data_IF_585714920337
#
_entry.id   IF_585714920337
#
_cell.length_a   1.000
_cell.length_b   1.000
_cell.length_c   1.000
_cell.angle_alpha   90.00
_cell.angle_beta   90.00
_cell.angle_gamma   90.00
#
_symmetry.space_group_name_H-M   'P 1'
#
loop_
_entity.id
_entity.type
_entity.pdbx_description
1 polymer ?
#
# COMPACT_ATOMS: atom_id res chain seq x y z
N UNK A 1 -57.51 -2.51 -10.35
CA UNK A 1 -56.66 -2.83 -11.54
C UNK A 1 -55.40 -2.26 -10.38
N UNK A 2 -54.48 -2.66 -9.75
CA UNK A 2 -53.49 -1.94 -8.71
C UNK A 2 -52.12 -1.96 -8.88
N UNK A 3 -51.54 -1.24 -9.48
CA UNK A 3 -50.42 -1.26 -10.04
C UNK A 3 -49.07 -1.84 -8.62
N UNK A 4 -48.50 -2.36 -8.77
CA UNK A 4 -47.55 -2.72 -7.56
C UNK A 4 -46.07 -2.04 -8.56
N UNK A 5 -45.69 -1.17 -7.57
CA UNK A 5 -44.67 -0.43 -8.15
C UNK A 5 -43.47 -1.01 -7.10
N UNK A 6 -42.40 -1.80 -8.08
CA UNK A 6 -41.45 -2.41 -7.69
C UNK A 6 -40.35 -1.61 -7.31
N UNK A 7 -40.12 -1.07 -6.03
CA UNK A 7 -38.78 -0.31 -5.63
C UNK A 7 -37.94 -1.38 -5.99
N UNK A 8 -37.01 -1.04 -6.74
CA UNK A 8 -35.79 -1.52 -6.91
C UNK A 8 -34.91 -0.99 -5.81
N UNK A 9 -34.50 -2.17 -4.88
CA UNK A 9 -33.71 -2.25 -4.19
C UNK A 9 -31.57 -2.18 -4.35
N UNK A 10 -31.90 -1.32 -4.90
CA UNK A 10 -30.30 -0.93 -5.06
C UNK A 10 -29.45 -1.43 -3.91
N UNK A 11 -28.79 -2.72 -4.08
CA UNK A 11 -28.05 -3.52 -3.18
C UNK A 11 -26.81 -2.75 -2.83
N UNK A 12 -26.77 -1.74 -1.53
CA UNK A 12 -26.03 -1.26 -1.10
C UNK A 12 -24.74 -1.92 -0.78
N UNK A 13 -23.82 -1.94 -2.01
CA UNK A 13 -22.45 -2.82 -1.43
C UNK A 13 -22.02 -2.30 -0.66
N UNK A 14 -21.83 -3.75 0.91
CA UNK A 14 -21.26 -3.75 2.19
C UNK A 14 -20.30 -3.22 1.75
N UNK A 15 -19.65 -2.39 2.76
CA UNK A 15 -18.30 -1.48 3.11
C UNK A 15 -17.05 -2.59 3.70
N UNK A 16 -15.91 -3.01 2.55
CA UNK A 16 -15.46 -3.74 3.39
C UNK A 16 -14.81 -4.02 4.59
N UNK A 17 -14.77 -5.48 4.89
CA UNK A 17 -14.83 -5.28 6.58
C UNK A 17 -13.31 -4.48 7.13
N UNK A 18 -11.94 -4.53 6.76
CA UNK A 18 -11.78 -3.93 7.05
C UNK A 18 -11.28 -2.44 6.76
N UNK A 19 -12.13 -1.88 5.78
CA UNK A 19 -12.49 -0.68 5.91
C UNK A 19 -12.96 -0.14 7.55
N UNK A 20 -14.40 -0.67 7.29
CA UNK A 20 -15.21 -0.32 8.65
C UNK A 20 -14.32 -0.91 10.17
N UNK A 21 -13.56 -1.68 10.39
CA UNK A 21 -12.30 -1.97 11.41
C UNK A 21 -11.47 -1.23 11.63
N UNK A 22 -10.95 -0.35 10.35
CA UNK A 22 -10.01 0.34 10.73
C UNK A 22 -10.47 1.78 11.56
N UNK A 23 -9.49 2.03 12.35
CA UNK A 23 -9.05 3.38 12.85
C UNK A 23 -7.79 4.17 13.12
N UNK A 24 -7.09 3.96 11.83
CA UNK A 24 -5.91 4.63 11.36
C UNK A 24 -6.21 4.79 9.34
N UNK A 25 -5.52 5.83 9.04
CA UNK A 25 -5.75 5.74 7.72
C UNK A 25 -4.97 6.77 7.06
N UNK A 26 -3.88 6.44 6.01
CA UNK A 26 -2.74 7.16 5.48
C UNK A 26 -3.91 7.44 3.96
N UNK A 27 -3.78 8.63 3.49
CA UNK A 27 -4.46 8.80 2.37
C UNK A 27 -3.29 9.27 1.08
N UNK A 28 -2.99 9.22 0.43
CA UNK A 28 -2.45 9.69 -0.96
C UNK A 28 -2.50 10.02 -2.17
N UNK A 29 -2.53 11.25 -2.12
CA UNK A 29 -3.28 11.46 -3.64
C UNK A 29 -2.67 12.03 -4.45
N UNK A 30 -2.38 11.99 -5.84
CA UNK A 30 -1.96 12.65 -6.98
C UNK A 30 -3.03 13.25 -7.93
N UNK A 31 -2.64 14.08 -8.75
CA UNK A 31 -3.21 14.84 -9.52
C UNK A 31 -4.29 14.14 -9.94
N UNK A 32 -3.70 12.82 -10.77
CA UNK A 32 -4.54 12.44 -11.80
C UNK A 32 -3.14 10.79 -12.11
N UNK A 33 -3.77 10.05 -12.92
CA UNK A 33 -3.10 8.60 -13.12
C UNK A 33 -1.85 9.25 -13.42
N UNK A 34 -1.09 9.67 -13.73
CA UNK A 34 0.33 9.71 -14.56
C UNK A 34 0.94 11.09 -13.59
N UNK A 35 0.23 11.55 -12.57
CA UNK A 35 0.98 12.23 -11.32
C UNK A 35 2.48 11.39 -10.68
N UNK A 36 3.20 12.02 -10.75
CA UNK A 36 4.28 11.60 -9.56
C UNK A 36 4.09 12.36 -8.55
N UNK A 37 3.54 13.49 -8.28
CA UNK A 37 4.18 14.17 -6.85
C UNK A 37 2.42 13.99 -6.54
N UNK A 38 2.73 14.06 -5.10
CA UNK A 38 1.29 13.47 -4.53
C UNK A 38 1.30 14.50 -2.97
N UNK A 39 0.66 13.94 -2.00
CA UNK A 39 0.42 14.46 -0.89
C UNK A 39 -0.30 13.30 -0.01
N UNK A 40 0.37 13.17 1.11
CA UNK A 40 0.36 11.94 2.49
C UNK A 40 -0.64 12.85 3.10
N UNK A 41 -1.69 12.47 3.57
CA UNK A 41 -2.76 12.73 4.97
C UNK A 41 -3.26 12.12 6.12
N UNK A 42 -2.51 12.12 7.12
CA UNK A 42 -3.17 11.05 7.78
C UNK A 42 -4.25 11.46 8.62
N UNK A 43 -5.27 10.31 8.64
CA UNK A 43 -6.54 10.53 9.41
C UNK A 43 -6.62 9.29 10.81
N UNK A 44 -7.25 10.12 11.81
CA UNK A 44 -8.06 8.50 12.64
C UNK A 44 -9.15 9.16 13.28
N UNK A 45 -9.64 7.64 13.84
CA UNK A 45 -11.50 7.95 14.60
C UNK A 45 -11.48 7.17 15.88
N UNK A 46 -11.74 7.72 17.08
CA UNK A 46 -12.29 6.86 17.85
C UNK A 46 -12.30 5.77 17.87
N UNK A 47 -13.71 5.38 16.97
CA UNK A 47 -13.90 4.32 16.83
C UNK A 47 -14.39 4.03 15.27
N UNK A 48 -14.70 2.66 14.81
CA UNK A 48 -15.46 2.67 13.66
C UNK A 48 -16.69 3.65 12.57
N UNK A 49 -17.28 4.11 14.14
CA UNK A 49 -18.79 4.42 13.91
C UNK A 49 -18.32 5.95 13.74
N UNK A 50 -17.51 6.78 14.55
CA UNK A 50 -16.91 7.79 14.37
C UNK A 50 -16.14 8.45 13.04
N UNK A 51 -16.55 9.53 12.55
CA UNK A 51 -15.66 10.42 11.40
C UNK A 51 -14.47 10.43 11.44
N UNK A 52 -13.57 10.54 10.57
CA UNK A 52 -12.38 10.33 10.29
C UNK A 52 -11.90 11.87 10.90
N UNK A 53 -10.40 11.67 11.01
CA UNK A 53 -10.10 13.46 11.57
C UNK A 53 -8.86 13.59 10.96
N UNK A 54 -8.30 14.59 10.16
CA UNK A 54 -6.64 14.78 10.22
C UNK A 54 -5.93 15.00 11.29
N UNK A 55 -5.03 14.24 10.84
CA UNK A 55 -3.84 14.51 12.49
C UNK A 55 -2.67 15.11 10.95
N UNK A 56 -2.19 15.61 12.04
CA UNK A 56 -1.04 17.11 11.57
C UNK A 56 -0.79 17.13 10.42
N UNK A 57 0.06 18.07 9.79
CA UNK A 57 -0.29 18.05 8.83
C UNK A 57 0.06 17.59 6.88
N UNK A 58 -0.40 17.62 6.22
CA UNK A 58 0.03 17.10 4.90
C UNK A 58 1.16 16.95 4.42
N UNK A 59 1.81 15.70 4.42
CA UNK A 59 3.05 15.11 3.53
C UNK A 59 2.96 14.96 2.35
N UNK A 60 4.55 16.04 1.51
CA UNK A 60 4.84 15.94 0.23
C UNK A 60 5.27 14.07 0.34
N UNK A 61 4.86 13.44 -1.25
CA UNK A 61 5.56 12.30 -1.30
C UNK A 61 5.11 12.23 -3.04
N UNK A 62 6.29 11.27 -3.21
CA UNK A 62 6.40 10.76 -4.54
C UNK A 62 6.21 9.66 -4.90
N UNK A 63 5.46 9.28 -5.91
CA UNK A 63 5.04 7.66 -6.43
C UNK A 63 5.91 7.53 -7.38
N UNK A 64 5.38 6.16 -7.66
CA UNK A 64 6.15 5.40 -9.82
C UNK A 64 6.03 6.65 -10.27
N UNK A 65 7.52 6.61 -11.26
CA UNK A 65 7.81 7.08 -12.61
C UNK A 65 6.59 7.48 -13.62
N UNK A 66 6.19 6.29 -13.94
CA UNK A 66 4.48 6.53 -14.41
C UNK A 66 3.46 6.43 -13.63
N UNK A 67 3.21 7.38 -12.63
CA UNK A 67 2.56 7.60 -12.08
C UNK A 67 1.51 6.32 -11.39
N UNK A 68 0.48 6.13 -10.87
CA UNK A 68 -0.53 5.22 -10.54
C UNK A 68 -0.85 4.28 -11.57
N UNK A 69 -1.39 2.24 -11.11
CA UNK A 69 -2.31 1.55 -11.98
C UNK A 69 -2.88 1.43 -10.71
N UNK A 70 -4.30 0.20 -10.81
CA UNK A 70 -5.27 0.09 -10.06
C UNK A 70 -4.30 -1.06 -9.79
N UNK A 71 -3.75 -1.63 -8.08
CA UNK A 71 -3.38 -2.49 -8.04
C UNK A 71 -4.49 -3.58 -7.42
N UNK A 72 -3.82 -4.79 -6.79
CA UNK A 72 -4.52 -5.93 -5.77
C UNK A 72 -3.93 -5.58 -4.67
N UNK A 73 -5.55 -5.08 -3.68
CA UNK A 73 -5.31 -4.52 -2.18
C UNK A 73 -6.81 -5.24 -1.43
N UNK A 74 -7.34 -5.03 -0.73
CA UNK A 74 -8.37 -5.10 0.46
C UNK A 74 -10.08 -5.14 -0.60
N UNK A 75 -9.91 -3.96 -1.43
CA UNK A 75 -10.83 -4.05 -2.37
C UNK A 75 -10.56 -4.35 -3.49
N UNK A 76 -11.91 -5.53 -4.04
CA UNK A 76 -11.17 -6.17 -5.43
C UNK A 76 -11.46 -5.14 -6.59
N UNK A 77 -11.13 -4.36 -7.59
CA UNK A 77 -11.02 -3.39 -8.36
C UNK A 77 -11.55 -3.79 -9.95
N UNK A 78 -11.18 -5.19 -9.85
CA UNK A 78 -11.69 -6.22 -10.93
C UNK A 78 -13.11 -6.63 -11.13
N UNK A 79 -13.74 -6.70 -9.74
CA UNK A 79 -15.05 -7.40 -9.81
C UNK A 79 -16.13 -6.35 -10.60
N UNK A 80 -16.69 -6.69 -12.09
CA UNK A 80 -17.54 -6.23 -12.68
C UNK A 80 -18.68 -6.16 -12.15
N UNK A 81 -19.08 -6.93 -11.19
CA UNK A 81 -20.34 -6.73 -10.11
C UNK A 81 -20.01 -5.22 -9.47
N UNK A 82 -19.11 -5.01 -9.35
CA UNK A 82 -18.44 -3.77 -8.40
C UNK A 82 -18.34 -2.82 -8.86
N UNK A 83 -17.73 -2.49 -10.09
CA UNK A 83 -17.48 -1.48 -11.56
C UNK A 83 -16.61 -0.55 -10.76
N UNK A 84 -15.86 -0.64 -9.91
CA UNK A 84 -14.82 0.30 -9.47
C UNK A 84 -13.36 1.07 -10.60
N UNK A 85 -13.66 -0.18 -11.19
CA UNK A 85 -12.92 0.79 -11.99
C UNK A 85 -13.24 1.06 -13.31
N UNK A 86 -12.40 1.46 -14.27
CA UNK A 86 -13.68 1.53 -15.90
C UNK A 86 -12.26 0.98 -16.68
N UNK A 87 -12.88 0.65 -17.85
CA UNK A 87 -12.01 -0.52 -18.78
C UNK A 87 -10.74 0.25 -18.92
N UNK A 88 -10.72 1.62 -19.12
CA UNK A 88 -8.98 2.26 -19.78
C UNK A 88 -8.73 2.73 -18.75
N UNK A 89 -8.80 3.06 -17.36
CA UNK A 89 -8.19 2.82 -16.26
C UNK A 89 -6.48 1.97 -16.78
N UNK A 90 -5.29 2.67 -15.96
CA UNK A 90 -4.58 2.11 -15.80
C UNK A 90 -4.18 0.69 -14.89
N UNK A 91 -3.56 -0.41 -15.00
CA UNK A 91 -3.44 -1.62 -14.26
C UNK A 91 -2.16 -1.17 -13.80
N UNK A 92 -1.78 -1.48 -12.60
CA UNK A 92 -0.57 -2.14 -11.83
C UNK A 92 0.13 -3.55 -12.55
N UNK A 93 1.29 -3.60 -13.19
CA UNK A 93 1.89 -4.92 -13.47
C UNK A 93 3.28 -4.48 -13.11
N UNK A 94 3.97 -5.83 -12.59
CA UNK A 94 5.39 -5.75 -12.60
C UNK A 94 6.11 -5.00 -13.61
N UNK A 95 7.09 -4.41 -13.19
CA UNK A 95 7.92 -3.72 -14.06
C UNK A 95 7.68 -2.20 -15.00
N UNK A 96 6.53 -1.68 -14.55
CA UNK A 96 5.75 -0.91 -15.00
C UNK A 96 6.06 0.74 -14.61
N UNK A 97 6.79 0.42 -13.80
CA UNK A 97 6.94 1.63 -13.02
C UNK A 97 5.66 2.24 -12.41
N UNK A 98 4.93 1.97 -12.10
CA UNK A 98 3.47 2.73 -11.54
C UNK A 98 3.40 2.15 -10.17
N UNK A 99 3.01 2.88 -9.12
CA UNK A 99 2.24 2.51 -7.67
C UNK A 99 1.22 1.96 -7.34
N UNK A 100 1.10 1.49 -7.07
CA UNK A 100 -0.83 1.00 -6.81
C UNK A 100 -1.62 1.76 -6.49
N UNK A 101 -2.44 2.29 -7.04
CA UNK A 101 -3.81 2.44 -6.40
C UNK A 101 -4.91 1.67 -5.85
N UNK A 102 -5.66 1.91 -4.66
CA UNK A 102 -6.17 1.08 -4.29
C UNK A 102 -6.50 1.27 -2.67
N UNK A 103 -7.08 0.42 -1.89
CA UNK A 103 -6.77 0.47 -0.28
C UNK A 103 -5.83 -0.62 -0.04
N UNK A 104 -4.62 -0.75 1.19
CA UNK A 104 -3.84 -1.52 1.47
C UNK A 104 -3.58 -1.56 2.45
N UNK A 105 -3.25 -2.75 3.29
CA UNK A 105 -3.19 -3.27 4.72
C UNK A 105 -1.81 -2.48 4.73
N UNK A 106 -1.09 -2.13 5.74
CA UNK A 106 0.38 -1.63 6.01
C UNK A 106 0.60 -3.56 6.93
N UNK A 107 2.02 -3.92 6.80
CA UNK A 107 2.59 -4.94 7.26
C UNK A 107 3.92 -4.40 8.30
N UNK A 108 4.89 -4.94 8.03
CA UNK A 108 6.12 -5.03 9.06
C UNK A 108 7.20 -3.56 8.23
N UNK A 109 7.28 -3.57 9.38
CA UNK A 109 8.15 -2.01 9.27
C UNK A 109 9.65 -2.58 8.81
N UNK A 110 10.48 -2.25 8.23
CA UNK A 110 12.02 -2.58 8.53
C UNK A 110 12.70 -1.51 8.28
N UNK A 111 14.36 -1.71 8.20
CA UNK A 111 15.12 -0.47 9.17
C UNK A 111 16.62 -1.00 8.93
N UNK A 112 17.58 -0.28 8.68
CA UNK A 112 19.35 -0.82 9.27
C UNK A 112 19.40 -0.97 10.30
N UNK A 113 18.62 -0.05 11.40
CA UNK A 113 19.02 -0.14 12.84
C UNK A 113 19.01 -2.23 13.43
N UNK A 114 19.22 -2.45 14.23
CA UNK A 114 19.51 -3.60 14.90
C UNK A 114 18.11 -3.26 15.44
N UNK A 115 17.42 -2.61 15.94
CA UNK A 115 16.02 -2.36 16.89
C UNK A 115 15.14 -1.55 16.02
N UNK A 116 13.48 -1.48 16.32
CA UNK A 116 12.87 -0.69 15.73
C UNK A 116 13.24 0.56 16.42
N UNK A 117 12.06 1.50 15.21
CA UNK A 117 12.75 3.21 15.31
C UNK A 117 11.68 3.13 16.80
N UNK A 118 12.37 4.19 17.91
CA UNK A 118 11.72 3.84 19.69
C UNK A 118 10.54 4.53 19.20
N UNK A 119 9.48 4.18 20.18
CA UNK A 119 8.28 4.29 20.08
C UNK A 119 7.43 3.66 18.84
N UNK A 120 7.46 3.27 18.03
CA UNK A 120 7.07 2.22 16.96
C UNK A 120 6.69 1.19 17.52
N UNK A 121 5.23 0.82 17.19
CA UNK A 121 4.64 -0.16 17.11
C UNK A 121 4.30 -1.47 16.19
N UNK A 122 4.57 -1.03 15.03
CA UNK A 122 4.20 -1.81 14.59
C UNK A 122 5.24 -3.03 14.01
N UNK A 123 5.68 -4.28 13.64
CA UNK A 123 6.18 -4.98 13.83
C UNK A 123 7.67 -5.33 12.95
N UNK A 124 8.50 -5.07 13.41
CA UNK A 124 10.00 -4.28 12.80
C UNK A 124 10.89 -6.37 12.30
N UNK A 125 11.37 -5.82 11.08
CA UNK A 125 12.56 -6.59 10.73
C UNK A 125 13.57 -5.80 9.82
N UNK A 126 14.99 -6.06 10.64
CA UNK A 126 16.00 -5.54 11.02
C UNK A 126 16.66 -5.82 9.36
N UNK A 127 17.22 -5.31 8.29
CA UNK A 127 17.43 -5.45 7.32
C UNK A 127 19.16 -6.11 7.13
N UNK A 128 19.69 -7.45 6.76
CA UNK A 128 20.78 -8.26 6.73
C UNK A 128 21.45 -8.03 5.28
N UNK A 129 22.58 -8.43 4.89
CA UNK A 129 22.91 -8.46 3.83
C UNK A 129 22.46 -9.65 3.01
N UNK A 130 21.33 -10.45 3.70
CA UNK A 130 20.49 -11.83 3.05
C UNK A 130 18.89 -11.32 3.39
N UNK A 131 18.28 -10.40 3.18
CA UNK A 131 17.06 -10.39 2.85
C UNK A 131 16.96 -9.50 2.17
N UNK A 132 15.72 -9.98 1.17
CA UNK A 132 15.59 -9.84 -0.28
C UNK A 132 14.25 -9.55 -0.11
N UNK A 133 13.63 -8.97 -1.17
CA UNK A 133 12.24 -8.78 -1.72
C UNK A 133 12.08 -9.61 -3.20
N UNK A 134 11.39 -10.56 -3.24
CA UNK A 134 12.07 -11.39 -4.56
C UNK A 134 10.73 -10.97 -5.68
N UNK A 135 10.98 -10.24 -7.18
CA UNK A 135 10.18 -9.94 -7.69
C UNK A 135 10.18 -10.59 -9.01
N UNK A 136 11.08 -12.09 -9.08
CA UNK A 136 10.62 -12.86 -9.77
C UNK A 136 9.21 -14.29 -9.88
N UNK A 137 8.93 -13.76 -10.91
CA UNK A 137 7.46 -14.18 -11.15
C UNK A 137 7.41 -15.80 -11.34
N UNK A 138 8.04 -16.34 -11.17
CA UNK A 138 8.28 -17.89 -11.64
C UNK A 138 8.86 -18.15 -9.82
N UNK A 139 8.99 -17.93 -9.58
CA UNK A 139 9.77 -18.22 -7.58
C UNK A 139 8.15 -18.40 -6.64
N UNK A 140 8.02 -19.65 -5.95
CA UNK A 140 7.23 -19.43 -5.27
C UNK A 140 7.28 -18.68 -3.74
N UNK A 141 8.30 -17.74 -3.41
CA UNK A 141 8.62 -16.97 -2.83
C UNK A 141 8.68 -15.46 -3.59
N UNK A 142 7.48 -15.55 -5.26
CA UNK A 142 7.52 -14.28 -5.84
C UNK A 142 6.64 -13.10 -4.57
N UNK A 143 7.02 -11.58 -4.38
CA UNK A 143 6.50 -11.18 -4.05
C UNK A 143 6.45 -10.98 -2.70
N UNK A 144 7.80 -11.71 -1.91
CA UNK A 144 7.91 -11.72 -0.12
C UNK A 144 9.04 -10.94 0.05
N UNK A 145 9.11 -10.90 1.25
CA UNK A 145 11.09 -10.14 1.69
C UNK A 145 10.70 -11.33 2.51
N UNK A 146 11.98 -11.84 2.13
CA UNK A 146 12.43 -13.26 2.24
C UNK A 146 14.06 -13.05 3.10
N UNK A 147 14.52 -13.58 4.54
CA UNK A 147 15.96 -14.23 4.72
C UNK A 147 16.14 -15.16 3.81
N UNK A 148 17.45 -14.79 2.18
CA UNK A 148 17.81 -15.66 1.43
C UNK A 148 18.58 -17.03 2.79
N UNK A 149 19.17 -16.61 3.79
CA UNK A 149 20.11 -17.74 4.32
C UNK A 149 19.17 -18.62 5.27
N UNK A 150 17.56 -18.14 5.50
CA UNK A 150 16.71 -18.77 6.25
C UNK A 150 15.93 -20.00 5.22
N UNK A 151 15.61 -19.70 3.93
CA UNK A 151 15.12 -20.25 2.82
C UNK A 151 16.18 -21.14 1.69
N UNK A 152 17.00 -20.87 1.69
CA UNK A 152 18.18 -21.86 1.29
C UNK A 152 17.35 -22.67 1.34
N UNK A 153 17.03 -23.87 0.32
CA UNK A 153 17.42 -25.17 0.13
C UNK A 153 18.79 -25.85 0.57
N UNK A 154 18.64 -27.05 1.39
CA UNK A 154 19.25 -27.33 1.97
C UNK A 154 20.28 -28.10 0.97
N UNK A 155 19.75 -28.94 0.48
CA UNK A 155 20.68 -29.92 -1.01
C UNK A 155 21.22 -29.01 -2.05
N UNK A 156 20.28 -27.80 -2.44
CA UNK A 156 21.01 -26.97 -3.92
C UNK A 156 22.46 -25.53 -3.03
N UNK A 157 21.80 -25.29 -1.85
CA UNK A 157 22.72 -23.93 -1.91
C UNK A 157 22.04 -22.87 -2.94
N UNK A 158 21.05 -22.88 -3.41
CA UNK A 158 20.63 -21.99 -4.69
C UNK A 158 19.54 -21.27 -3.92
N UNK A 159 18.56 -19.97 -4.17
CA UNK A 159 17.84 -19.69 -4.12
C UNK A 159 16.78 -19.95 -5.31
N UNK A 160 15.20 -20.07 -4.88
CA UNK A 160 14.31 -20.62 -6.12
C UNK A 160 14.26 -19.36 -6.92
N UNK A 161 14.83 -18.26 -6.56
CA UNK A 161 14.79 -17.28 -7.62
C UNK A 161 15.87 -16.53 -8.25
N UNK A 162 15.49 -15.80 -9.60
CA UNK A 162 16.66 -15.85 -10.69
C UNK A 162 16.62 -14.27 -10.53
N UNK A 163 15.74 -13.07 -9.46
CA UNK A 163 15.23 -12.17 -9.46
C UNK A 163 15.16 -11.82 -7.83
N UNK A 164 15.61 -10.74 -7.21
CA UNK A 164 15.10 -9.94 -6.35
C UNK A 164 15.69 -8.12 -5.78
N UNK A 165 15.28 -7.76 -5.06
CA UNK A 165 15.76 -6.49 -4.70
C UNK A 165 16.15 -7.01 -3.49
N UNK A 166 17.66 -6.20 -3.26
CA UNK A 166 18.51 -6.56 -2.13
C UNK A 166 17.70 -5.30 -1.19
N UNK A 167 17.28 -5.92 -0.29
CA UNK A 167 17.27 -4.71 0.86
C UNK A 167 17.76 -3.50 1.60
N UNK A 168 18.89 -4.46 1.67
CA UNK A 168 19.92 -3.62 2.80
C UNK A 168 21.06 -3.10 1.64
N UNK A 169 20.65 -2.16 1.51
CA UNK A 169 21.27 -0.84 0.45
C UNK A 169 22.07 0.04 0.64
N UNK A 170 22.74 0.88 -0.36
CA UNK A 170 24.05 1.39 0.25
C UNK A 170 24.01 2.64 0.56
N UNK A 171 22.44 2.80 -0.39
CA UNK A 171 22.18 4.55 0.22
C UNK A 171 20.89 4.14 1.31
N UNK A 172 20.34 5.70 1.78
CA UNK A 172 19.71 5.47 2.80
C UNK A 172 18.13 5.63 3.01
N UNK A 173 17.93 5.00 1.83
CA UNK A 173 16.24 4.74 1.08
C UNK A 173 15.94 4.11 1.87
N UNK A 174 16.33 2.79 2.39
CA UNK A 174 16.16 1.71 3.20
C UNK A 174 16.28 1.88 4.32
N UNK A 175 16.73 2.98 4.93
CA UNK A 175 16.89 2.84 6.43
C UNK A 175 15.81 2.79 7.40
N UNK A 176 14.58 3.50 6.98
CA UNK A 176 13.45 3.03 7.30
C UNK A 176 12.37 2.67 6.04
N UNK A 177 11.45 1.96 6.36
CA UNK A 177 9.97 1.59 5.43
C UNK A 177 9.01 0.99 5.98
N UNK A 178 8.14 0.17 5.37
CA UNK A 178 7.10 -0.06 5.64
C UNK A 178 6.20 -0.74 4.55
N UNK A 179 5.86 -2.36 4.54
CA UNK A 179 5.38 -2.74 3.38
C UNK A 179 4.15 -2.33 3.31
N UNK A 180 3.71 -1.96 1.88
CA UNK A 180 2.36 -2.19 1.81
C UNK A 180 1.78 -3.52 1.42
N UNK A 181 0.46 -3.74 1.84
CA UNK A 181 0.20 -4.84 1.15
C UNK A 181 -0.87 -5.02 -0.06
N UNK A 182 -0.05 -4.55 -0.85
CA UNK A 182 -0.30 -5.04 -2.18
C UNK A 182 0.02 -6.20 -3.28
N UNK A 183 -0.96 -6.78 -3.76
CA UNK A 183 -0.73 -8.63 -4.28
C UNK A 183 0.11 -9.73 -3.10
N UNK A 184 -0.79 -9.54 -2.41
CA UNK A 184 -0.57 -10.59 -1.12
C UNK A 184 1.12 -10.32 -0.38
N UNK A 185 1.52 -9.28 -0.51
CA UNK A 185 2.77 -9.54 0.51
C UNK A 185 2.58 -9.03 1.75
N UNK A 186 1.67 -8.35 2.21
CA UNK A 186 1.81 -8.18 3.50
C UNK A 186 0.52 -9.07 4.25
N UNK A 187 0.24 -10.36 3.61
CA UNK A 187 -0.74 -11.30 3.56
C UNK A 187 -0.04 -12.51 4.73
N UNK A 188 -0.67 -12.19 5.90
CA UNK A 188 -0.51 -13.13 7.11
C UNK A 188 -2.10 -13.28 7.22
N UNK A 189 -2.93 -12.85 6.61
CA UNK A 189 -4.28 -12.41 6.31
C UNK A 189 -4.90 -12.98 5.18
N UNK A 190 -4.43 -12.73 3.84
CA UNK A 190 -4.65 -12.55 2.53
C UNK A 190 -4.65 -13.95 2.05
N UNK A 191 -5.97 -14.97 1.88
CA UNK A 191 -5.77 -16.68 1.36
C UNK A 191 -5.29 -16.24 0.19
N UNK A 192 -4.79 -15.22 -0.51
CA UNK A 192 -4.45 -15.64 -2.15
C UNK A 192 -2.89 -15.42 -2.23
N UNK A 193 -2.42 -16.55 -3.02
CA UNK A 193 -1.31 -16.48 -3.15
C UNK A 193 -0.84 -15.24 -4.38
N UNK A 194 0.31 -14.38 -4.13
CA UNK A 194 0.68 -13.72 -5.30
C UNK A 194 0.41 -13.77 -6.56
N UNK A 195 -0.61 -12.71 -7.42
CA UNK A 195 -0.58 -12.98 -8.79
C UNK A 195 0.34 -12.18 -9.14
N UNK A 196 1.05 -13.88 -10.12
CA UNK A 196 2.31 -13.76 -10.94
C UNK A 196 2.31 -12.30 -11.92
N UNK A 197 3.10 -11.58 -12.20
CA UNK A 197 3.25 -10.35 -13.10
C UNK A 197 2.42 -9.17 -12.71
N UNK A 198 1.37 -8.84 -11.42
CA UNK A 198 0.75 -7.90 -10.72
C UNK A 198 1.61 -6.96 -9.90
N UNK A 199 2.72 -7.46 -9.88
CA UNK A 199 3.27 -5.92 -9.02
C UNK A 199 4.48 -7.03 -7.81
N UNK A 200 5.04 -5.95 -7.57
CA UNK A 200 5.97 -6.83 -6.55
C UNK A 200 6.67 -5.85 -5.32
N UNK A 201 7.17 -6.12 -4.14
CA UNK A 201 8.33 -5.47 -3.49
C UNK A 201 7.50 -3.87 -3.29
N UNK A 202 6.56 -3.57 -3.14
CA UNK A 202 5.74 -2.09 -2.90
C UNK A 202 5.86 -1.69 -1.27
N UNK A 203 6.45 -0.61 -0.98
CA UNK A 203 6.99 -0.03 0.53
C UNK A 203 6.33 1.48 0.04
N UNK A 204 6.28 1.99 1.34
CA UNK A 204 6.55 3.94 1.89
C UNK A 204 7.86 3.93 2.15
N UNK A 205 9.13 4.36 1.84
CA UNK A 205 10.51 4.39 2.04
C UNK A 205 10.67 5.99 1.66
N UNK A 206 11.98 6.35 2.67
CA UNK A 206 12.52 7.50 2.30
C UNK A 206 12.71 7.61 0.67
N UNK A 207 12.42 9.02 0.51
CA UNK A 207 12.93 9.94 -1.16
C UNK A 207 14.02 10.31 -1.38
N UNK A 208 14.38 10.35 -2.29
CA UNK A 208 15.74 10.99 -3.13
C UNK A 208 15.89 12.31 -2.69
N UNK A 209 14.60 13.16 -2.85
CA UNK A 209 14.31 14.34 -3.39
C UNK A 209 12.93 14.42 -3.65
N UNK A 210 12.25 15.80 -3.55
CA UNK A 210 11.25 16.41 -4.52
C UNK A 210 11.59 16.49 -5.55
N UNK A 211 10.11 16.13 -6.57
CA UNK A 211 10.21 15.54 -7.60
C UNK A 211 10.63 14.68 -8.10
N UNK A 212 11.75 13.95 -7.21
CA UNK A 212 12.38 12.43 -7.49
C UNK A 212 11.93 11.58 -7.68
N UNK A 213 10.77 10.68 -8.40
CA UNK A 213 9.72 9.25 -8.61
C UNK A 213 10.65 8.19 -8.61
N UNK A 214 9.81 7.19 -7.78
CA UNK A 214 10.33 5.96 -7.38
C UNK A 214 10.07 5.01 -8.77
N UNK A 215 10.26 3.69 -8.53
CA UNK A 215 10.14 2.41 -9.81
C UNK A 215 8.82 1.76 -9.38
N UNK A 216 7.85 2.45 -7.99
CA UNK A 216 7.07 1.62 -7.59
C UNK A 216 6.22 2.17 -6.83
N UNK A 217 6.96 2.32 -5.35
CA UNK A 217 6.67 2.58 -4.43
C UNK A 217 5.91 4.29 -4.24
N UNK A 218 5.57 4.22 -2.93
CA UNK A 218 5.81 5.74 -2.43
C UNK A 218 6.53 6.31 -1.72
N UNK A 219 7.31 7.39 -2.01
CA UNK A 219 8.30 7.76 -0.93
C UNK A 219 8.25 9.03 -0.18
N UNK A 220 8.71 9.80 0.51
CA UNK A 220 9.08 10.82 1.32
C UNK A 220 9.96 11.31 2.45
N UNK A 221 10.32 12.61 2.83
CA UNK A 221 11.15 12.66 3.79
C UNK A 221 11.47 12.13 4.93
N UNK A 222 12.87 11.56 5.25
CA UNK A 222 12.73 10.66 6.24
C UNK A 222 12.13 11.36 7.59
N UNK A 223 12.09 12.54 8.55
CA UNK A 223 11.82 12.76 9.70
C UNK A 223 10.08 12.54 9.38
N UNK A 224 9.82 12.68 8.08
CA UNK A 224 8.18 12.48 8.03
C UNK A 224 7.44 11.14 8.06
N UNK A 225 8.70 10.29 7.14
CA UNK A 225 8.51 8.94 7.64
C UNK A 225 8.11 8.37 8.59
N UNK A 226 9.57 8.64 9.43
CA UNK A 226 9.72 8.62 10.72
C UNK A 226 8.69 8.81 11.79
N UNK A 227 8.09 9.94 11.50
CA UNK A 227 7.43 10.60 12.45
C UNK A 227 5.77 9.32 11.96
N UNK A 228 5.54 8.84 11.32
CA UNK A 228 4.76 8.16 10.33
C UNK A 228 4.77 7.04 11.27
N UNK A 229 5.96 6.17 10.95
CA UNK A 229 6.23 4.79 11.14
C UNK A 229 5.91 4.63 12.90
N UNK A 230 6.00 5.86 13.63
CA UNK A 230 5.69 5.88 15.61
C UNK A 230 4.37 5.96 15.34
N UNK A 231 3.68 7.05 14.57
CA UNK A 231 2.18 6.85 14.91
C UNK A 231 1.17 5.69 14.71
N UNK A 232 1.78 4.98 13.73
CA UNK A 232 1.07 3.67 13.08
C UNK A 232 1.06 3.11 14.67
N UNK A 233 0.02 2.15 14.57
CA UNK A 233 -0.53 1.43 15.85
C UNK A 233 -1.05 -0.05 15.23
N UNK A 234 -0.83 -1.03 15.03
CA UNK A 234 -1.19 -2.55 14.26
C UNK A 234 -2.29 -2.83 15.30
N UNK A 235 -2.99 -2.64 16.12
CA UNK A 235 -4.06 -2.79 17.27
C UNK A 235 -5.26 -1.62 16.62
N UNK A 236 -4.96 -0.72 15.75
CA UNK A 236 -5.83 0.62 15.00
C UNK A 236 -6.11 -0.25 13.37
N UNK A 237 -5.73 -1.19 13.29
CA UNK A 237 -5.83 -1.68 11.14
C UNK A 237 -5.60 -1.05 10.57
N UNK A 238 -4.56 -0.43 10.43
CA UNK A 238 -3.86 1.35 9.53
C UNK A 238 -3.96 0.55 7.95
N UNK A 239 -4.57 1.47 7.53
CA UNK A 239 -4.89 1.25 6.21
C UNK A 239 -4.03 2.32 5.39
N UNK A 240 -3.91 2.18 3.90
CA UNK A 240 -3.35 2.93 2.96
C UNK A 240 -4.38 2.87 2.29
N UNK A 241 -5.14 4.06 1.21
CA UNK A 241 -5.89 4.43 0.03
C UNK A 241 -4.96 5.49 -0.66
N UNK A 242 -4.45 4.93 -1.52
CA UNK A 242 -3.41 5.72 -2.30
C UNK A 242 -4.29 5.73 -4.32
N UNK A 243 -4.88 7.37 -4.13
CA UNK A 243 -5.77 7.05 -5.37
C UNK A 243 -5.38 8.05 -6.04
N UNK A 244 -5.48 8.96 -7.80
CA UNK A 244 -5.79 9.95 -7.74
C UNK A 244 -6.67 10.96 -7.25
N UNK A 245 -6.50 12.32 -7.33
CA UNK A 245 -7.53 12.59 -6.36
C UNK A 245 -8.92 12.55 -7.32
N UNK A 246 -9.41 12.54 -8.23
CA UNK A 246 -10.79 12.60 -9.16
C UNK A 246 -11.26 11.25 -9.00
N UNK A 247 -10.41 10.09 -8.62
CA UNK A 247 -10.89 9.19 -8.25
C UNK A 247 -11.53 8.60 -6.49
N UNK A 248 -10.47 9.51 -5.54
CA UNK A 248 -10.43 8.86 -4.48
C UNK A 248 -12.22 10.12 -4.23
N UNK A 249 -12.57 11.18 -4.99
CA UNK A 249 -13.99 12.13 -4.95
C UNK A 249 -14.32 11.46 -5.44
N UNK A 250 -14.75 10.52 -6.43
CA UNK A 250 -15.55 9.41 -6.55
C UNK A 250 -15.88 8.99 -5.92
N UNK A 251 -15.07 7.94 -5.55
CA UNK A 251 -15.45 6.40 -4.68
C UNK A 251 -15.61 6.82 -3.21
N UNK A 252 -15.17 8.59 -2.58
CA UNK A 252 -14.98 8.63 -1.07
C UNK A 252 -16.71 8.51 -0.25
N UNK A 253 -17.36 8.17 -0.97
CA UNK A 253 -18.76 8.22 -0.52
C UNK A 253 -19.28 6.91 0.26
N UNK A 254 -18.69 6.37 -1.57
CA UNK A 254 -19.10 4.76 -1.32
C UNK A 254 -18.00 3.68 -0.49
N UNK A 255 -16.75 4.24 -0.27
CA UNK A 255 -16.01 3.62 0.52
C UNK A 255 -15.57 4.32 1.95
N UNK A 256 -16.69 5.51 2.36
CA UNK A 256 -16.77 6.41 3.25
C UNK A 256 -15.48 6.99 4.29
N UNK A 257 -14.94 7.37 2.89
CA UNK A 257 -13.26 8.19 3.23
C UNK A 257 -13.42 9.19 3.66
N UNK A 258 -12.45 9.84 4.71
CA UNK A 258 -12.47 11.29 4.83
C UNK A 258 -12.91 12.26 3.94
N UNK A 259 -12.93 13.54 4.29
CA UNK A 259 -12.97 14.20 3.27
C UNK A 259 -11.79 14.77 3.22
N UNK A 260 -10.96 15.09 1.88
CA UNK A 260 -9.69 15.46 1.92
C UNK A 260 -9.63 17.15 1.99
N UNK A 261 -8.78 17.82 3.39
CA UNK A 261 -8.89 19.06 3.81
C UNK A 261 -8.78 19.99 2.55
N UNK A 262 -9.50 21.10 2.17
CA UNK A 262 -9.46 22.31 1.47
C UNK A 262 -8.05 23.11 1.24
N UNK A 263 -7.11 22.56 0.21
CA UNK A 263 -5.99 23.78 0.50
C UNK A 263 -6.10 25.31 1.36
#
# INVERSE_FOLDING_TARGET
MGGIVALADAARAAEPSALASSTQMIVVTTSDWSGVEGRLQRYERANPHKKWQAVGEPISVVVGKNGLGWGTGIIPTDDPKIKIRAAADPVKKEGDGKAPAGVFTLGTVFGYAPQPLPGSKMPYLNLTPSVECVDDTSSKYYNRVVDRSAVADRDTAAPDWNSSEHMLRSDELYRWGIVVGHNGIAAEHNANAPAPGGGSCIFLHIWRGPGQPTVGCTAMPQGQLESLLTWLDPARNPLLVQLPAPEYERLRKRWKLPHLESK
#
